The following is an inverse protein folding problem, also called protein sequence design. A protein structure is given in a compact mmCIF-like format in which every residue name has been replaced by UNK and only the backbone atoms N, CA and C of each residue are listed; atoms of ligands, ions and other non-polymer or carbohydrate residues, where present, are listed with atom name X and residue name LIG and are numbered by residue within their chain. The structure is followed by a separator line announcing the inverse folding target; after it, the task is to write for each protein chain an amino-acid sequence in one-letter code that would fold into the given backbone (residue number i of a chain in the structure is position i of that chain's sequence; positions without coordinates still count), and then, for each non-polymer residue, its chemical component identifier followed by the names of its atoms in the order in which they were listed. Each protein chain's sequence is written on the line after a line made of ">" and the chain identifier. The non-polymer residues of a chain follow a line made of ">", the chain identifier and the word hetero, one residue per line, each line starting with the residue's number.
data_IF_372169396519
#
_entry.id   IF_372169396519
#
_cell.length_a   1.000
_cell.length_b   1.000
_cell.length_c   1.000
_cell.angle_alpha   90.00
_cell.angle_beta   90.00
_cell.angle_gamma   90.00
#
_symmetry.space_group_name_H-M   'P 1'
#
loop_
_entity.id
_entity.type
_entity.pdbx_description
1 polymer ?
#
# COMPACT_ATOMS: atom_id res chain seq x y z
N UNK A 1 -43.02 9.34 52.52
CA UNK A 1 -43.27 9.40 51.02
C UNK A 1 -42.06 10.44 50.54
N UNK A 2 -41.10 10.52 49.91
CA UNK A 2 -40.28 11.06 49.54
C UNK A 2 -40.33 11.29 47.75
N UNK A 3 -40.83 12.60 47.62
CA UNK A 3 -41.00 13.12 45.96
C UNK A 3 -39.26 13.35 45.53
N UNK A 4 -39.17 12.34 44.91
CA UNK A 4 -37.27 12.24 44.12
C UNK A 4 -37.77 13.34 43.18
N UNK A 5 -37.60 14.72 43.14
CA UNK A 5 -37.48 15.71 42.26
C UNK A 5 -36.23 15.32 41.22
N UNK A 6 -36.46 15.05 40.17
CA UNK A 6 -36.36 14.60 38.64
C UNK A 6 -35.38 15.10 38.14
N UNK A 7 -34.32 15.68 38.73
CA UNK A 7 -33.56 16.91 37.74
C UNK A 7 -33.10 16.34 36.55
N UNK A 8 -33.74 16.54 35.69
CA UNK A 8 -33.62 16.21 34.48
C UNK A 8 -32.49 17.56 33.69
N UNK A 9 -30.79 16.78 34.44
CA UNK A 9 -29.63 17.58 33.34
C UNK A 9 -29.84 16.93 32.62
N UNK A 10 -30.15 17.70 31.27
CA UNK A 10 -30.04 17.44 29.71
C UNK A 10 -28.38 16.89 29.63
N UNK A 11 -28.49 15.65 29.71
CA UNK A 11 -27.16 15.52 29.19
C UNK A 11 -26.44 15.89 28.39
N UNK A 12 -25.63 16.91 27.56
CA UNK A 12 -24.91 17.28 26.45
C UNK A 12 -24.93 16.29 25.97
N UNK A 13 -25.18 16.45 24.34
CA UNK A 13 -25.38 15.35 23.43
C UNK A 13 -23.91 15.25 22.57
N UNK A 14 -23.01 13.93 23.95
CA UNK A 14 -21.66 13.23 23.88
C UNK A 14 -21.68 12.74 22.04
N UNK A 15 -23.25 12.40 21.74
CA UNK A 15 -23.00 11.78 20.69
C UNK A 15 -22.28 12.53 19.05
N UNK A 16 -22.61 13.72 19.34
CA UNK A 16 -21.64 14.78 18.34
C UNK A 16 -20.54 14.71 17.76
N UNK A 17 -19.72 14.22 18.78
CA UNK A 17 -18.10 14.16 18.80
C UNK A 17 -17.78 12.97 18.67
N UNK A 18 -18.19 11.95 18.40
CA UNK A 18 -17.95 10.31 17.78
C UNK A 18 -17.54 10.13 16.86
N UNK A 19 -19.10 10.77 15.69
CA UNK A 19 -19.09 10.64 14.37
C UNK A 19 -17.98 11.34 13.39
N UNK A 20 -17.67 12.69 14.13
CA UNK A 20 -16.41 13.61 13.35
C UNK A 20 -14.87 12.84 13.32
N UNK A 21 -14.68 11.85 14.10
CA UNK A 21 -13.44 11.44 14.23
C UNK A 21 -13.34 9.95 12.97
N UNK A 22 -14.39 9.36 12.85
CA UNK A 22 -14.93 8.47 12.56
C UNK A 22 -14.88 8.56 10.43
N UNK A 23 -14.87 9.89 10.26
CA UNK A 23 -14.71 10.20 8.83
C UNK A 23 -13.20 10.44 8.57
N UNK A 24 -12.48 10.55 9.58
CA UNK A 24 -11.07 11.48 9.27
C UNK A 24 -10.37 10.99 8.77
N UNK A 25 -10.71 9.61 9.14
CA UNK A 25 -9.40 7.95 8.69
C UNK A 25 -9.80 7.42 7.72
N UNK A 26 -10.86 7.00 7.07
CA UNK A 26 -11.75 6.94 5.87
C UNK A 26 -10.78 7.48 4.70
N UNK A 27 -11.93 9.36 4.51
CA UNK A 27 -11.00 10.31 3.77
C UNK A 27 -9.29 9.98 3.97
N UNK A 28 -8.60 10.03 4.74
CA UNK A 28 -7.64 10.32 4.70
C UNK A 28 -6.80 9.08 4.14
N UNK A 29 -7.26 7.90 4.17
CA UNK A 29 -6.77 6.68 3.14
C UNK A 29 -7.18 6.42 1.74
N UNK A 30 -8.65 6.84 1.82
CA UNK A 30 -8.99 7.11 0.36
C UNK A 30 -8.08 8.41 -0.30
N UNK A 31 -7.85 9.38 0.08
CA UNK A 31 -6.82 10.27 -0.67
C UNK A 31 -5.17 10.18 -0.86
N UNK A 32 -5.05 9.55 0.30
CA UNK A 32 -3.26 8.70 -0.04
C UNK A 32 -3.29 7.64 -1.02
N UNK A 33 -4.56 6.34 -0.99
CA UNK A 33 -4.56 5.86 -2.16
C UNK A 33 -5.06 6.84 -3.57
N UNK A 34 -5.57 7.69 -3.54
CA UNK A 34 -5.78 8.68 -5.06
C UNK A 34 -4.62 9.21 -4.95
N UNK A 35 -4.23 9.82 -3.99
CA UNK A 35 -2.26 10.18 -4.58
C UNK A 35 -1.32 9.50 -5.40
N UNK A 36 -1.61 8.54 -4.39
CA UNK A 36 -0.63 6.99 -4.56
C UNK A 36 -1.12 6.60 -5.73
N UNK A 37 -2.18 6.65 -6.73
CA UNK A 37 -2.05 6.13 -7.82
C UNK A 37 -2.01 7.15 -8.81
N UNK A 38 -2.54 8.48 -8.44
CA UNK A 38 -2.06 9.37 -9.64
C UNK A 38 -0.59 9.63 -9.59
N UNK A 39 0.60 9.55 -8.66
CA UNK A 39 2.01 9.50 -8.79
C UNK A 39 2.56 8.12 -9.13
N UNK A 40 1.99 7.57 -8.93
CA UNK A 40 2.30 6.12 -9.38
C UNK A 40 1.93 5.56 -11.16
N UNK A 41 0.82 6.33 -11.13
CA UNK A 41 0.66 6.08 -12.58
C UNK A 41 1.82 6.87 -13.85
N UNK A 42 1.96 8.47 -13.03
CA UNK A 42 2.88 9.42 -13.74
C UNK A 42 4.28 8.89 -13.77
N UNK A 43 4.55 8.60 -12.52
CA UNK A 43 6.00 7.58 -12.40
C UNK A 43 6.16 6.77 -13.15
N UNK A 44 5.32 5.71 -13.06
CA UNK A 44 5.40 5.02 -14.16
C UNK A 44 5.54 4.96 -15.63
N UNK A 45 4.35 5.79 -16.42
CA UNK A 45 3.95 6.27 -17.33
C UNK A 45 5.88 7.32 -18.37
N UNK A 46 6.42 8.23 -17.05
CA UNK A 46 7.36 8.45 -17.19
C UNK A 46 8.61 7.08 -17.42
N UNK A 47 8.90 6.25 -17.00
CA UNK A 47 9.58 5.16 -16.30
C UNK A 47 9.41 4.85 -17.86
N UNK A 48 8.34 4.18 -18.60
CA UNK A 48 7.70 3.42 -19.58
C UNK A 48 8.49 4.46 -21.02
N UNK A 49 8.28 5.83 -20.92
CA UNK A 49 8.86 6.31 -22.20
C UNK A 49 10.76 6.40 -22.39
N UNK A 50 10.72 6.41 -20.85
CA UNK A 50 12.52 6.46 -20.93
C UNK A 50 12.98 5.25 -21.10
N UNK A 51 12.49 4.18 -20.64
CA UNK A 51 12.77 2.50 -20.47
C UNK A 51 12.60 2.58 -22.16
N UNK A 52 11.69 2.78 -22.97
CA UNK A 52 11.71 2.84 -24.53
C UNK A 52 12.79 3.31 -25.10
N UNK A 53 12.56 4.77 -24.98
CA UNK A 53 13.67 5.86 -25.49
C UNK A 53 15.67 5.46 -25.35
N UNK A 54 15.60 4.80 -24.05
CA UNK A 54 16.83 4.93 -23.46
C UNK A 54 17.44 3.50 -23.82
N UNK A 55 16.56 2.38 -23.60
CA UNK A 55 16.62 0.90 -23.54
C UNK A 55 16.59 0.81 -22.08
N UNK A 56 17.48 -0.73 -21.84
CA UNK A 56 17.11 -1.34 -20.57
C UNK A 56 18.37 -1.23 -19.99
N UNK A 57 19.62 -1.26 -20.77
CA UNK A 57 20.91 -0.65 -20.07
C UNK A 57 20.97 0.44 -19.19
N UNK A 58 20.22 1.55 -19.82
CA UNK A 58 20.23 3.16 -18.78
C UNK A 58 19.02 2.60 -17.38
N UNK A 59 17.79 1.51 -17.68
CA UNK A 59 17.69 1.06 -16.53
C UNK A 59 18.41 0.90 -15.68
N UNK A 60 19.63 -0.48 -15.54
CA UNK A 60 20.44 -1.02 -14.65
C UNK A 60 21.08 -0.25 -14.04
N UNK A 61 21.45 0.84 -15.24
CA UNK A 61 22.49 2.06 -14.22
C UNK A 61 22.09 2.91 -14.16
N UNK A 62 20.95 3.74 -14.26
CA UNK A 62 20.32 4.82 -12.74
C UNK A 62 19.11 4.48 -12.67
N UNK A 63 17.87 3.78 -13.41
CA UNK A 63 16.79 3.51 -12.45
C UNK A 63 17.07 2.56 -11.56
N UNK A 64 17.24 1.73 -11.38
CA UNK A 64 17.59 -0.15 -10.64
C UNK A 64 17.83 0.06 -9.78
N UNK A 65 19.37 0.99 -8.96
CA UNK A 65 19.93 1.89 -7.95
C UNK A 65 18.78 2.35 -7.17
N UNK A 66 17.99 3.00 -7.72
CA UNK A 66 16.91 4.03 -7.37
C UNK A 66 15.71 3.08 -7.12
N UNK A 67 15.28 2.27 -7.97
CA UNK A 67 14.04 1.77 -8.09
C UNK A 67 14.55 -0.25 -6.42
N UNK A 68 15.73 -0.43 -6.49
CA UNK A 68 16.12 -0.95 -5.24
C UNK A 68 16.33 -0.44 -3.89
N UNK A 69 16.69 1.14 -3.83
CA UNK A 69 16.58 1.89 -2.94
C UNK A 69 15.14 2.07 -2.36
N UNK A 70 14.66 2.31 -3.10
CA UNK A 70 12.61 2.70 -2.67
C UNK A 70 12.37 1.53 -2.28
N UNK A 71 12.72 0.29 -2.71
CA UNK A 71 11.91 -0.88 -2.09
C UNK A 71 12.47 -1.64 -1.08
N UNK A 72 13.73 -1.27 -0.53
CA UNK A 72 14.47 -1.34 0.67
C UNK A 72 14.15 -0.61 1.94
N UNK A 73 13.36 0.24 1.85
CA UNK A 73 13.19 1.12 2.63
C UNK A 73 12.05 0.53 3.64
N UNK A 74 10.73 0.64 2.85
CA UNK A 74 9.66 -0.58 3.10
C UNK A 74 9.80 -2.06 3.91
N UNK A 75 10.80 -2.29 3.25
CA UNK A 75 11.14 -3.96 3.70
C UNK A 75 12.54 -3.81 5.45
N UNK A 76 12.90 -3.14 5.32
CA UNK A 76 14.38 -2.65 5.94
C UNK A 76 14.02 -1.94 7.38
N UNK A 77 13.42 -0.83 6.96
CA UNK A 77 13.28 0.37 7.89
C UNK A 77 11.43 0.54 8.34
N UNK A 78 10.52 0.37 7.57
CA UNK A 78 9.35 0.78 7.97
C UNK A 78 8.37 -0.55 8.20
N UNK A 79 8.75 -1.60 7.66
CA UNK A 79 8.24 -2.84 7.91
C UNK A 79 8.47 -3.48 9.58
N UNK A 80 9.59 -3.49 9.84
CA UNK A 80 10.30 -3.81 11.15
C UNK A 80 9.63 -2.52 12.52
N UNK A 81 9.52 -1.46 12.14
CA UNK A 81 8.63 -0.06 12.92
C UNK A 81 7.25 -0.17 12.64
N UNK A 82 6.91 -0.76 12.05
CA UNK A 82 5.79 -0.48 11.41
C UNK A 82 4.45 -1.79 12.71
N UNK A 83 5.17 -3.07 12.69
CA UNK A 83 5.51 -4.01 13.64
C UNK A 83 5.76 -4.11 14.93
N UNK A 84 6.63 -3.35 15.40
CA UNK A 84 7.00 -2.61 16.78
C UNK A 84 5.90 -1.99 17.11
N UNK A 85 5.35 -1.00 16.43
CA UNK A 85 4.35 0.25 16.65
C UNK A 85 2.75 -0.85 16.56
N UNK A 86 2.77 -2.03 16.32
CA UNK A 86 1.63 -2.46 16.15
C UNK A 86 1.47 -3.24 17.74
N UNK A 87 2.48 -3.87 18.61
CA UNK A 87 2.31 -4.13 19.66
C UNK A 87 1.60 -3.53 20.81
N UNK A 88 1.95 -1.83 20.79
CA UNK A 88 1.14 -0.78 21.54
C UNK A 88 -0.37 -0.68 20.80
N UNK A 89 -0.89 -0.81 21.75
CA UNK A 89 -2.63 -0.41 21.73
C UNK A 89 -3.09 0.84 21.14
N UNK A 90 -2.05 1.61 21.76
CA UNK A 90 -2.61 3.15 21.25
C UNK A 90 -2.02 3.71 20.06
N UNK A 91 -1.11 3.04 19.35
CA UNK A 91 -0.50 3.57 17.76
C UNK A 91 -1.19 2.28 16.81
N UNK A 92 -2.15 1.37 17.45
CA UNK A 92 -2.11 0.03 16.48
C UNK A 92 -3.21 0.90 14.93
N UNK A 93 -3.74 1.79 14.78
CA UNK A 93 -4.34 3.01 13.52
C UNK A 93 -2.90 3.45 12.90
N UNK A 94 -2.25 3.77 13.38
CA UNK A 94 -1.18 4.60 12.81
C UNK A 94 -0.01 3.39 12.28
N UNK A 95 0.25 2.42 13.01
CA UNK A 95 1.03 1.42 12.66
C UNK A 95 -0.27 0.63 11.38
N UNK A 96 -1.20 0.87 11.23
CA UNK A 96 -2.08 -0.41 10.35
C UNK A 96 -1.71 0.18 8.82
N UNK A 97 -1.93 2.03 9.03
CA UNK A 97 -2.04 3.20 8.01
C UNK A 97 -0.47 3.10 7.72
N UNK A 98 0.87 3.15 8.68
CA UNK A 98 2.23 2.82 8.06
C UNK A 98 2.67 1.69 7.21
N UNK A 99 2.17 0.17 7.32
CA UNK A 99 1.99 -0.52 7.03
C UNK A 99 1.15 -0.89 5.92
N UNK A 100 0.23 -0.15 5.49
CA UNK A 100 -0.29 0.23 3.85
C UNK A 100 0.47 1.23 3.16
N UNK A 101 0.89 1.90 3.93
CA UNK A 101 1.78 3.00 2.73
C UNK A 101 3.24 1.99 2.20
N UNK A 102 3.87 1.50 3.16
CA UNK A 102 4.92 0.40 3.06
C UNK A 102 4.35 -0.43 1.62
N UNK A 103 3.53 -0.99 1.70
CA UNK A 103 3.49 -1.86 0.97
C UNK A 103 3.13 -1.74 -0.71
N UNK A 104 1.93 -0.24 -0.61
CA UNK A 104 2.37 0.16 -1.82
C UNK A 104 3.83 1.41 -2.46
N UNK A 105 4.25 1.41 -1.56
CA UNK A 105 5.74 1.64 -1.87
C UNK A 105 6.34 0.57 -2.09
N UNK A 106 6.40 -0.79 -1.42
CA UNK A 106 7.01 -1.71 -2.17
C UNK A 106 6.27 -2.10 -3.35
N UNK A 107 5.48 -2.23 -3.62
CA UNK A 107 4.51 -2.43 -4.91
C UNK A 107 4.67 -1.55 -6.24
N UNK A 108 5.20 -0.55 -6.16
CA UNK A 108 5.41 0.28 -7.02
C UNK A 108 7.41 0.29 -7.72
N UNK A 109 7.78 -0.26 -6.53
CA UNK A 109 9.09 -0.90 -6.97
C UNK A 109 9.31 -2.24 -7.48
N UNK A 110 8.54 -3.12 -7.36
CA UNK A 110 7.89 -4.94 -7.63
C UNK A 110 7.47 -4.21 -9.06
N UNK A 111 6.36 -3.14 -9.37
CA UNK A 111 5.89 -2.59 -10.70
C UNK A 111 7.00 -2.52 -11.51
N UNK A 112 7.99 -1.49 -11.02
CA UNK A 112 9.23 -0.75 -11.92
C UNK A 112 9.59 -1.90 -12.38
N UNK A 113 10.06 -3.07 -11.55
CA UNK A 113 11.29 -3.76 -12.07
C UNK A 113 10.66 -5.05 -12.53
N UNK A 114 9.21 -5.03 -12.68
CA UNK A 114 8.58 -6.01 -13.67
C UNK A 114 8.51 -5.61 -14.91
N UNK A 115 8.60 -4.14 -15.17
CA UNK A 115 8.03 -3.20 -16.25
C UNK A 115 9.31 -3.70 -16.92
N UNK A 116 10.73 -3.53 -16.19
CA UNK A 116 12.15 -4.35 -17.28
C UNK A 116 12.23 -5.32 -17.24
N UNK A 117 11.89 -6.30 -16.81
CA UNK A 117 11.76 -7.79 -16.49
C UNK A 117 10.81 -8.00 -18.14
N UNK A 118 9.58 -7.48 -18.33
CA UNK A 118 8.94 -8.02 -18.96
C UNK A 118 9.71 -7.50 -20.93
N UNK A 119 10.04 -6.03 -20.29
CA UNK A 119 10.81 -5.47 -21.52
C UNK A 119 11.96 -6.90 -22.23
N UNK A 120 13.15 -6.92 -20.90
CA UNK A 120 13.87 -7.67 -21.03
C UNK A 120 13.86 -9.05 -21.93
N UNK A 121 12.44 -9.70 -21.75
CA UNK A 121 12.08 -11.14 -21.82
C UNK A 121 11.17 -11.63 -23.02
N UNK A 122 10.38 -10.23 -23.06
CA UNK A 122 9.12 -10.66 -24.10
C UNK A 122 9.05 -9.38 -25.12
N UNK A 123 9.86 -8.26 -24.76
CA UNK A 123 10.19 -7.18 -25.77
C UNK A 123 9.11 -6.19 -25.31
N UNK A 124 9.59 -4.87 -26.23
CA UNK A 124 8.93 -3.97 -26.67
C UNK A 124 6.97 -3.84 -26.62
N UNK A 125 6.85 -4.60 -27.45
CA UNK A 125 5.10 -4.81 -27.69
C UNK A 125 4.66 -5.62 -26.71
N UNK A 126 4.97 -6.45 -26.09
CA UNK A 126 4.28 -7.05 -24.78
C UNK A 126 4.04 -6.69 -23.99
N UNK A 127 5.10 -5.53 -23.88
CA UNK A 127 5.69 -4.52 -22.25
C UNK A 127 4.34 -3.30 -22.57
N UNK A 128 4.29 -3.03 -23.61
CA UNK A 128 3.37 -1.67 -23.74
C UNK A 128 1.72 -2.79 -23.51
N UNK A 129 1.58 -4.15 -24.38
CA UNK A 129 0.17 -4.63 -23.83
C UNK A 129 0.04 -5.08 -22.30
N UNK A 130 1.14 -5.60 -21.76
CA UNK A 130 0.99 -5.29 -20.18
C UNK A 130 0.78 -4.51 -19.63
N UNK A 131 1.12 -3.25 -20.05
CA UNK A 131 0.80 -1.44 -19.74
C UNK A 131 -0.51 -1.42 -19.89
N UNK A 132 -0.81 -1.28 -20.75
CA UNK A 132 -2.30 -1.22 -20.99
C UNK A 132 -3.38 -2.19 -20.44
N UNK A 133 -3.26 -3.38 -19.86
CA UNK A 133 -4.02 -4.26 -18.71
C UNK A 133 -4.02 -3.52 -17.77
N UNK A 134 -4.18 -2.18 -17.21
CA UNK A 134 -4.49 -1.65 -16.38
C UNK A 134 -3.24 -1.51 -15.09
N UNK A 135 -2.14 -1.85 -15.45
CA UNK A 135 -0.77 -1.45 -14.68
C UNK A 135 -0.23 -3.42 -14.42
N UNK A 136 -1.71 -3.96 -13.72
CA UNK A 136 -1.33 -5.57 -13.86
C UNK A 136 -0.99 -6.40 -14.46
N UNK A 137 -1.29 -5.89 -15.86
CA UNK A 137 -0.76 -7.15 -17.15
C UNK A 137 0.94 -6.80 -16.89
N UNK A 138 1.65 -5.96 -16.62
CA UNK A 138 2.93 -5.93 -16.70
C UNK A 138 3.90 -6.96 -15.75
N UNK A 139 3.06 -7.32 -14.39
CA UNK A 139 3.61 -8.39 -13.51
C UNK A 139 3.32 -10.21 -14.67
N UNK A 140 2.15 -10.11 -15.68
CA UNK A 140 1.62 -11.36 -15.97
C UNK A 140 2.86 -11.40 -17.57
N UNK A 141 3.32 -10.20 -17.74
CA UNK A 141 4.47 -10.49 -19.14
C UNK A 141 5.35 -10.59 -18.70
N UNK A 142 6.04 -9.89 -16.86
CA UNK A 142 7.16 -10.29 -16.87
C UNK A 142 7.57 -11.97 -16.37
N UNK A 143 6.47 -12.35 -16.13
CA UNK A 143 6.46 -13.82 -15.41
C UNK A 143 6.00 -14.93 -16.27
N UNK A 144 5.62 -14.36 -17.31
CA UNK A 144 5.59 -15.66 -18.59
C UNK A 144 6.36 -15.22 -19.06
N UNK A 145 7.51 -13.90 -20.06
CA UNK A 145 8.19 -13.78 -20.10
C UNK A 145 9.40 -14.85 -19.57
N UNK A 146 9.57 -14.71 -18.09
CA UNK A 146 10.43 -15.42 -17.48
C UNK A 146 10.46 -16.80 -17.73
N UNK A 147 8.97 -17.37 -17.61
CA UNK A 147 8.66 -18.66 -17.50
C UNK A 147 9.38 -19.02 -18.96
N UNK A 148 9.13 -17.98 -20.28
CA UNK A 148 9.19 -18.79 -21.42
C UNK A 148 10.82 -18.66 -21.81
N UNK A 149 11.70 -17.77 -20.90
CA UNK A 149 13.35 -17.98 -21.46
C UNK A 149 13.63 -18.43 -20.48
N UNK A 150 13.03 -19.44 -19.32
CA UNK A 150 14.03 -20.70 -18.62
C UNK A 150 14.24 -19.73 -17.18
N UNK A 151 14.00 -18.17 -16.95
CA UNK A 151 14.03 -17.50 -15.64
C UNK A 151 12.96 -17.68 -15.26
N UNK A 152 12.73 -19.04 -14.61
CA UNK A 152 12.04 -19.35 -13.70
C UNK A 152 12.00 -18.46 -12.09
N UNK A 153 13.27 -18.70 -11.62
CA UNK A 153 13.49 -17.93 -10.60
C UNK A 153 12.47 -16.44 -10.32
N UNK A 154 13.31 -15.84 -11.65
CA UNK A 154 12.82 -14.58 -11.71
C UNK A 154 11.43 -14.25 -11.50
N UNK A 155 10.35 -15.75 -12.21
CA UNK A 155 9.12 -14.97 -12.47
C UNK A 155 8.97 -15.67 -11.28
N UNK A 156 9.27 -16.09 -10.46
CA UNK A 156 8.42 -17.02 -8.50
C UNK A 156 8.51 -15.74 -7.93
N UNK A 157 10.46 -14.72 -8.32
CA UNK A 157 10.39 -14.14 -6.81
C UNK A 157 9.52 -12.74 -7.43
N UNK A 158 9.17 -12.22 -8.44
CA UNK A 158 8.13 -11.70 -8.85
C UNK A 158 6.84 -11.85 -8.22
N UNK A 159 6.38 -13.33 -8.20
CA UNK A 159 5.30 -13.75 -7.30
C UNK A 159 5.04 -14.00 -6.24
N UNK A 160 5.77 -14.22 -5.32
CA UNK A 160 5.85 -14.41 -4.31
C UNK A 160 6.09 -12.97 -3.83
N UNK A 161 6.80 -11.38 -4.36
CA UNK A 161 7.01 -10.09 -4.00
C UNK A 161 5.32 -9.56 -4.04
N UNK A 162 4.71 -10.10 -5.11
CA UNK A 162 3.22 -9.85 -5.21
C UNK A 162 2.22 -10.34 -3.94
N UNK A 163 2.58 -11.58 -3.53
CA UNK A 163 2.20 -12.08 -2.52
C UNK A 163 1.98 -11.72 -1.12
N UNK A 164 3.34 -11.24 -0.93
CA UNK A 164 3.48 -10.15 0.14
C UNK A 164 3.39 -8.97 0.59
N UNK A 165 3.35 -8.07 -0.87
CA UNK A 165 2.48 -7.09 -0.60
C UNK A 165 1.32 -6.95 -0.63
N UNK A 166 0.52 -8.20 -0.75
CA UNK A 166 -0.68 -8.38 -0.77
C UNK A 166 -1.26 -8.86 0.54
N UNK A 167 -0.87 -9.70 1.33
CA UNK A 167 -0.62 -9.86 2.80
C UNK A 167 0.11 -8.68 3.91
N UNK A 168 0.70 -7.98 3.27
CA UNK A 168 1.21 -6.97 4.07
C UNK A 168 0.05 -6.03 4.17
N UNK A 169 -0.63 -5.75 2.43
CA UNK A 169 -1.96 -4.43 2.82
C UNK A 169 -2.75 -5.04 3.36
N UNK A 170 -2.95 -6.55 3.13
CA UNK A 170 -4.73 -6.78 4.22
C UNK A 170 -4.05 -6.97 5.44
N UNK A 171 -3.10 -7.22 6.60
CA UNK A 171 -2.43 -7.20 7.66
C UNK A 171 -2.79 -5.47 8.12
N UNK A 172 -2.15 -4.42 7.50
CA UNK A 172 -2.28 -3.08 7.74
C UNK A 172 -3.61 -2.81 7.77
N UNK A 173 -4.50 -3.27 6.67
CA UNK A 173 -6.09 -2.83 7.01
C UNK A 173 -6.59 -3.42 7.82
N UNK A 174 -6.40 -4.57 8.06
CA UNK A 174 -7.00 -5.27 9.33
C UNK A 174 -6.99 -4.63 10.74
N UNK A 175 -5.51 -4.31 10.38
CA UNK A 175 -5.13 -2.92 12.06
C UNK A 175 -5.61 -1.66 12.39
N UNK A 176 -5.85 -1.22 10.91
CA UNK A 176 -6.74 0.33 11.28
C UNK A 176 -7.67 0.06 11.25
N UNK A 177 -8.82 -0.78 10.92
CA UNK A 177 -10.13 -0.97 11.14
C UNK A 177 -10.32 -1.77 12.40
N UNK A 178 -9.24 -2.62 12.76
CA UNK A 178 -9.82 -2.48 14.47
C UNK A 178 -9.60 -1.84 15.30
N UNK A 179 -8.86 -0.58 15.10
CA UNK A 179 -8.06 -0.03 16.22
C UNK A 179 -9.18 1.24 16.70
N UNK A 180 -10.30 1.63 15.22
CA UNK A 180 -11.47 2.11 15.51
C UNK A 180 -12.60 1.48 16.38
N UNK A 181 -12.50 0.23 16.42
CA UNK A 181 -13.56 -0.52 17.21
C UNK A 181 -13.39 -0.17 18.22
N UNK A 182 -12.13 -0.67 18.90
CA UNK A 182 -11.21 -0.26 20.34
C UNK A 182 -11.69 1.43 20.79
N UNK A 183 -11.64 2.30 19.91
CA UNK A 183 -12.02 3.56 20.51
C UNK A 183 -13.74 3.93 20.58
N UNK A 184 -14.21 3.29 20.27
CA UNK A 184 -15.79 3.02 20.04
C UNK A 184 -16.33 2.42 21.75
N UNK A 185 -15.30 1.26 22.18
CA UNK A 185 -15.78 0.72 23.30
C UNK A 185 -15.52 1.41 24.57
N UNK A 186 -14.35 2.16 24.29
CA UNK A 186 -13.50 2.75 25.66
C UNK A 186 -14.21 3.92 25.91
N UNK A 187 -15.44 4.86 25.05
CA UNK A 187 -16.08 6.09 24.64
C UNK A 187 -17.16 5.71 26.05
N UNK A 188 -17.90 4.53 25.40
CA UNK A 188 -19.40 4.26 26.05
C UNK A 188 -19.07 3.60 27.06
N UNK A 189 -18.00 3.15 27.91
CA UNK A 189 -17.81 2.73 29.09
C UNK A 189 -17.70 4.03 30.03
N UNK A 190 -17.14 4.82 29.37
CA UNK A 190 -16.49 6.03 30.72
C UNK A 190 -18.12 7.31 30.92
N UNK A 191 -19.50 6.95 29.92
CA UNK A 191 -20.65 7.40 30.27
C UNK A 191 -21.26 6.34 31.30
#
# INVERSE_FOLDING_TARGET
>A
MYEVDGDEREFPNLREDSDETDGKWTNAVHLIKSLYSFVAGIGGFILLILIFVKGLSWYWDYAYPTVSFVAAIPVTLLLPVGLIMAIFRKTRGLAGLFLAICSLLYLSAVWAQSLAFAYAYVGKIWMLVGFFLAGLGVFFMAMLGGIIRGQYINSLMILISLVIVFLVYLAGSALATNADKHGRLSSSRSD
#
